data_IF_931722825995
#
_entry.id   IF_931722825995
#
_cell.length_a   1.000
_cell.length_b   1.000
_cell.length_c   1.000
_cell.angle_alpha   90.00
_cell.angle_beta   90.00
_cell.angle_gamma   90.00
#
_symmetry.space_group_name_H-M   'P 1'
#
loop_
_entity.id
_entity.type
_entity.pdbx_description
1 polymer ?
#
# COMPACT_ATOMS: atom_id res chain seq x y z
N UNK A 1 13.63 -22.20 14.56
CA UNK A 1 13.01 -21.78 12.98
C UNK A 1 13.02 -20.19 12.99
N UNK A 2 14.49 -19.95 12.26
CA UNK A 2 14.59 -18.54 12.12
C UNK A 2 13.78 -17.66 11.05
N UNK A 3 13.20 -16.99 11.51
CA UNK A 3 12.20 -16.11 10.15
C UNK A 3 13.46 -15.37 9.68
N UNK A 4 13.23 -15.68 8.08
CA UNK A 4 13.66 -15.17 7.30
C UNK A 4 13.18 -13.87 7.24
N UNK A 5 13.68 -12.99 8.10
CA UNK A 5 13.27 -11.23 7.21
C UNK A 5 13.60 -11.34 5.90
N UNK A 6 12.86 -11.60 5.04
CA UNK A 6 13.07 -10.91 3.04
C UNK A 6 13.32 -9.35 3.88
N UNK A 7 14.33 -8.70 4.03
CA UNK A 7 14.23 -7.30 4.32
C UNK A 7 14.11 -6.97 2.73
N UNK A 8 13.36 -7.06 1.69
CA UNK A 8 13.16 -6.43 0.49
C UNK A 8 12.98 -5.16 1.06
N UNK A 9 13.64 -3.85 0.56
CA UNK A 9 13.26 -2.98 1.07
C UNK A 9 12.76 -2.05 -0.18
N UNK A 10 11.26 -2.20 0.00
CA UNK A 10 10.09 -2.30 -0.79
C UNK A 10 10.12 -0.47 -0.31
N UNK A 11 10.36 0.23 0.08
CA UNK A 11 10.65 1.66 0.88
C UNK A 11 11.98 1.44 -0.42
N UNK A 12 13.24 1.12 -0.57
CA UNK A 12 14.00 1.79 -1.58
C UNK A 12 13.35 1.27 -3.41
N UNK A 13 12.57 0.98 -3.46
CA UNK A 13 11.83 1.08 -4.88
C UNK A 13 11.21 2.57 -4.91
N UNK A 14 11.70 3.49 -5.77
CA UNK A 14 11.24 5.23 -5.75
C UNK A 14 9.36 4.82 -6.27
N UNK A 15 8.88 3.36 -7.12
CA UNK A 15 7.84 2.92 -6.62
C UNK A 15 6.81 2.87 -5.75
N UNK A 16 7.40 2.61 -4.40
CA UNK A 16 6.87 2.29 -2.95
C UNK A 16 7.63 3.68 -2.41
N UNK A 17 7.19 4.71 -2.68
CA UNK A 17 7.07 5.63 -1.87
C UNK A 17 5.77 6.20 -1.38
N UNK A 18 5.50 5.72 0.30
CA UNK A 18 3.83 6.12 0.29
C UNK A 18 3.24 7.28 0.36
N UNK A 19 4.04 8.20 0.40
CA UNK A 19 4.03 9.79 -0.38
C UNK A 19 3.30 10.15 -1.54
N UNK A 20 3.83 9.77 -2.70
CA UNK A 20 4.48 9.22 -4.04
C UNK A 20 3.18 8.84 -4.15
N UNK A 21 2.58 7.65 -3.62
CA UNK A 21 1.72 6.53 -4.34
C UNK A 21 0.09 7.40 -3.24
N UNK A 22 0.50 7.79 -2.85
CA UNK A 22 -0.69 8.82 -1.70
C UNK A 22 -1.10 10.08 -2.65
N UNK A 23 -0.33 10.64 -3.21
CA UNK A 23 -0.29 11.83 -3.97
C UNK A 23 -1.33 10.91 -5.57
N UNK A 24 -0.60 10.16 -6.31
CA UNK A 24 -1.03 9.61 -7.57
C UNK A 24 -2.66 8.99 -7.07
N UNK A 25 -3.07 8.35 -6.07
CA UNK A 25 -3.98 8.20 -5.75
C UNK A 25 -5.04 9.10 -5.61
N UNK A 26 -4.72 10.42 -4.75
CA UNK A 26 -5.38 11.42 -4.16
C UNK A 26 -6.06 11.92 -5.35
N UNK A 27 -5.11 12.26 -6.27
CA UNK A 27 -5.27 12.60 -7.71
C UNK A 27 -6.50 12.37 -8.54
N UNK A 28 -6.42 10.87 -8.39
CA UNK A 28 -7.92 9.87 -9.04
C UNK A 28 -8.65 10.49 -8.51
N UNK A 29 -9.80 10.41 -9.42
CA UNK A 29 -11.16 10.96 -9.08
C UNK A 29 -11.64 9.55 -8.33
N UNK A 30 -12.19 9.91 -6.95
CA UNK A 30 -12.59 9.17 -5.86
C UNK A 30 -13.45 7.82 -6.37
N UNK A 31 -14.36 8.06 -7.30
CA UNK A 31 -14.94 6.46 -8.01
C UNK A 31 -14.08 5.66 -8.77
N UNK A 32 -12.91 5.88 -9.18
CA UNK A 32 -12.05 5.33 -9.61
C UNK A 32 -10.90 4.43 -8.42
N UNK A 33 -10.69 5.38 -7.82
CA UNK A 33 -9.25 5.49 -6.46
C UNK A 33 -9.27 3.73 -6.02
N UNK A 34 -10.34 3.42 -5.68
CA UNK A 34 -10.32 1.55 -5.61
C UNK A 34 -9.68 1.28 -6.73
N UNK A 35 -9.96 1.22 -7.72
CA UNK A 35 -9.39 0.71 -9.05
C UNK A 35 -8.18 0.85 -9.37
N UNK A 36 -8.12 2.20 -9.54
CA UNK A 36 -6.31 2.72 -9.78
C UNK A 36 -5.47 1.57 -8.66
N UNK A 37 -6.03 1.60 -7.41
CA UNK A 37 -5.37 0.96 -6.04
C UNK A 37 -5.34 -0.70 -6.29
N UNK A 38 -6.70 -1.48 -6.86
CA UNK A 38 -6.84 -2.72 -7.23
C UNK A 38 -5.47 -3.11 -8.44
N UNK A 39 -5.48 -1.72 -9.39
CA UNK A 39 -4.33 -2.29 -10.41
C UNK A 39 -2.95 -2.26 -10.12
N UNK A 40 -2.42 -1.26 -9.07
CA UNK A 40 -1.15 -0.86 -8.67
C UNK A 40 -1.18 -1.99 -8.09
N UNK A 41 -1.67 -2.92 -7.14
CA UNK A 41 -0.84 -3.75 -5.89
C UNK A 41 -1.28 -5.23 -7.07
N UNK A 42 -1.70 -5.43 -7.48
CA UNK A 42 -1.31 -6.42 -8.38
C UNK A 42 -0.38 -6.34 -9.21
N UNK A 43 -0.11 -5.19 -10.27
CA UNK A 43 0.78 -4.66 -10.61
C UNK A 43 2.36 -4.96 -10.01
N UNK A 44 2.15 -4.67 -8.78
CA UNK A 44 3.54 -4.41 -7.76
C UNK A 44 3.43 -6.09 -7.17
N UNK A 45 2.54 -6.82 -6.59
CA UNK A 45 2.64 -8.09 -6.39
C UNK A 45 3.45 -9.00 -7.60
N UNK A 46 3.01 -8.61 -8.83
CA UNK A 46 2.94 -9.58 -9.97
C UNK A 46 5.05 -9.22 -9.95
N UNK A 47 5.26 -7.99 -10.19
CA UNK A 47 6.71 -7.72 -10.20
C UNK A 47 7.89 -8.55 -8.69
N UNK A 48 6.67 -8.26 -7.63
CA UNK A 48 7.67 -8.74 -6.74
C UNK A 48 8.09 -10.29 -6.67
N UNK A 49 6.22 -10.84 -7.02
CA UNK A 49 6.87 -12.61 -7.17
C UNK A 49 8.07 -12.80 -8.47
N UNK A 50 7.98 -12.03 -9.63
CA UNK A 50 8.88 -12.23 -10.64
C UNK A 50 10.66 -11.86 -9.73
N UNK A 51 10.55 -11.15 -9.07
CA UNK A 51 11.47 -10.86 -8.49
C UNK A 51 12.31 -12.44 -7.40
N UNK A 52 11.19 -13.41 -7.14
CA UNK A 52 11.70 -13.92 -6.29
C UNK A 52 10.99 -14.28 -5.17
N UNK A 53 10.17 -13.01 -5.07
CA UNK A 53 9.88 -12.94 -3.61
C UNK A 53 7.98 -13.91 -3.59
N UNK A 54 8.42 -14.78 -2.44
CA UNK A 54 7.05 -15.71 -2.10
C UNK A 54 5.55 -14.92 -2.49
N UNK A 55 5.15 -15.47 -3.24
CA UNK A 55 3.13 -14.88 -3.38
C UNK A 55 2.82 -14.19 -1.89
N UNK A 56 2.96 -15.33 -0.49
CA UNK A 56 2.26 -14.69 0.47
C UNK A 56 2.93 -13.67 1.23
N UNK A 57 4.18 -13.46 0.99
CA UNK A 57 5.30 -12.13 1.56
C UNK A 57 4.87 -11.23 0.56
N UNK A 58 4.77 -11.11 -0.28
CA UNK A 58 4.25 -10.10 -1.19
C UNK A 58 3.11 -9.38 -0.79
N UNK A 59 2.17 -10.49 -1.05
CA UNK A 59 0.89 -10.11 -0.03
C UNK A 59 0.70 -9.63 1.07
N UNK A 60 1.53 -10.04 2.14
CA UNK A 60 1.41 -9.56 3.80
C UNK A 60 2.11 -8.03 3.69
N UNK A 61 3.30 -7.95 2.75
CA UNK A 61 3.81 -6.71 2.04
C UNK A 61 2.83 -5.64 1.89
N UNK A 62 2.39 -5.88 1.14
CA UNK A 62 1.15 -4.97 0.23
C UNK A 62 0.06 -4.64 0.95
N UNK A 63 -0.12 -5.41 2.08
CA UNK A 63 -1.32 -5.20 3.50
C UNK A 63 -0.33 -3.80 3.82
N UNK A 64 0.50 -4.27 4.65
CA UNK A 64 0.99 -3.59 5.58
C UNK A 64 1.83 -2.07 4.87
N UNK A 65 1.81 -1.97 3.58
CA UNK A 65 1.81 -0.95 2.72
C UNK A 65 0.81 0.15 2.63
N UNK A 66 -0.92 -0.48 2.47
CA UNK A 66 -1.72 0.48 2.34
C UNK A 66 -1.59 0.77 3.61
N UNK A 67 -1.82 0.31 4.62
CA UNK A 67 -1.71 1.49 5.80
C UNK A 67 -1.44 2.97 5.73
N UNK A 68 0.62 2.65 5.37
CA UNK A 68 1.47 3.66 5.25
C UNK A 68 0.51 4.47 4.34
N UNK A 69 0.27 4.28 3.02
CA UNK A 69 -0.22 4.65 2.02
C UNK A 69 -1.49 5.89 2.67
N UNK A 70 -2.75 4.98 3.23
CA UNK A 70 -3.47 5.80 3.93
C UNK A 70 -2.91 6.40 4.86
N UNK A 71 -2.39 6.28 5.86
CA UNK A 71 -2.03 7.03 6.84
C UNK A 71 -1.31 8.62 6.16
N UNK A 72 -0.44 8.41 5.27
CA UNK A 72 0.09 9.57 4.16
C UNK A 72 -0.60 10.30 3.49
N UNK A 73 -2.09 9.56 3.14
CA UNK A 73 -3.19 10.13 2.56
C UNK A 73 -4.37 11.06 3.21
N UNK A 74 -4.04 10.12 4.44
CA UNK A 74 -4.96 11.72 5.68
C UNK A 74 -3.67 12.39 6.65
N UNK A 75 -2.71 12.48 6.10
CA UNK A 75 -1.68 13.91 6.48
C UNK A 75 -1.77 14.60 5.70
N UNK A 76 -1.54 13.98 4.35
CA UNK A 76 -1.87 15.56 3.10
C UNK A 76 -3.21 15.29 2.67
N UNK A 77 -4.20 15.29 3.48
CA UNK A 77 -6.01 15.92 3.54
C UNK A 77 -6.15 14.85 2.01
N UNK A 78 -6.14 13.98 1.75
CA UNK A 78 -6.86 13.58 0.44
C UNK A 78 -7.71 12.32 0.93
N UNK A 79 -7.70 11.74 1.95
CA UNK A 79 -9.17 11.05 2.18
C UNK A 79 -8.93 11.56 4.09
N UNK A 80 -9.81 11.79 4.39
CA UNK A 80 -10.12 11.78 5.85
C UNK A 80 -10.08 10.49 6.74
N UNK A 81 -9.15 10.69 7.62
CA UNK A 81 -9.18 10.09 8.96
C UNK A 81 -11.00 9.01 9.06
N UNK A 82 -11.05 8.10 8.91
CA UNK A 82 -12.23 7.54 9.25
C UNK A 82 -11.68 7.34 10.81
N UNK A 83 -12.67 8.07 11.28
CA UNK A 83 -12.82 8.23 12.56
C UNK A 83 -13.37 6.51 12.47
N UNK A 84 -12.52 5.54 13.78
CA UNK A 84 -13.35 4.45 14.11
C UNK A 84 -14.06 4.37 14.67
N UNK A 85 -15.35 3.80 14.04
CA UNK A 85 -16.55 3.92 14.36
C UNK A 85 -16.64 2.59 15.67
N UNK A 86 -15.56 1.89 15.81
CA UNK A 86 -15.64 1.09 16.74
C UNK A 86 -15.40 1.76 18.44
N UNK A 87 -16.17 2.78 18.75
CA UNK A 87 -16.66 3.33 19.83
C UNK A 87 -17.46 3.85 20.39
N UNK A 88 -18.86 2.90 19.70
CA UNK A 88 -19.83 2.93 20.75
C UNK A 88 -20.89 2.28 20.14
N UNK A 89 -21.10 0.75 20.57
CA UNK A 89 -22.40 0.27 20.58
C UNK A 89 -21.91 -1.08 21.30
#
# INVERSE_FOLDING_TARGET
MTAIIYVFPLAAQRQLDPVSTAHELGQTDPAKRTRAWRAWSRKTQKKLIRRGVPPDTAHAALVAYSAAIRSAACRLGYVQPTRDRDRAS
#
